data_IF_429604114265
#
_entry.id   IF_429604114265
#
_cell.length_a   1.000
_cell.length_b   1.000
_cell.length_c   1.000
_cell.angle_alpha   90.00
_cell.angle_beta   90.00
_cell.angle_gamma   90.00
#
_symmetry.space_group_name_H-M   'P 1'
#
loop_
_entity.id
_entity.type
_entity.pdbx_description
1 polymer ?
#
# COMPACT_ATOMS: atom_id res chain seq x y z
N UNK A 1 20.89 -29.23 -40.40
CA UNK A 1 20.99 -29.05 -39.20
C UNK A 1 20.45 -27.58 -38.74
N UNK A 2 19.01 -28.17 -38.59
CA UNK A 2 17.97 -26.93 -37.91
C UNK A 2 18.14 -25.91 -37.01
N UNK A 3 18.85 -25.09 -36.98
CA UNK A 3 19.16 -23.91 -35.79
C UNK A 3 17.94 -24.10 -34.84
N UNK A 4 17.72 -24.34 -33.95
CA UNK A 4 16.69 -23.75 -33.17
C UNK A 4 16.96 -22.03 -32.94
N UNK A 5 15.56 -22.05 -33.31
CA UNK A 5 15.40 -20.15 -33.42
C UNK A 5 15.42 -19.29 -32.15
N UNK A 6 16.39 -19.22 -30.93
CA UNK A 6 16.94 -18.69 -29.59
C UNK A 6 16.58 -17.32 -29.95
N UNK A 7 16.12 -16.62 -31.06
CA UNK A 7 15.67 -15.21 -30.74
C UNK A 7 14.61 -14.68 -29.98
N UNK A 8 13.20 -14.81 -30.65
CA UNK A 8 11.85 -14.30 -30.08
C UNK A 8 11.62 -13.89 -28.55
N UNK A 9 12.12 -14.99 -28.03
CA UNK A 9 11.83 -15.26 -26.13
C UNK A 9 13.15 -14.87 -25.63
N UNK A 10 14.27 -15.12 -25.61
CA UNK A 10 15.36 -14.66 -24.38
C UNK A 10 15.41 -13.19 -24.78
N UNK A 11 15.13 -12.80 -26.23
CA UNK A 11 15.12 -11.14 -26.45
C UNK A 11 13.64 -10.73 -25.88
N UNK A 12 12.61 -11.26 -25.64
CA UNK A 12 12.05 -10.53 -24.99
C UNK A 12 12.30 -9.80 -23.04
N UNK A 13 12.79 -10.89 -22.50
CA UNK A 13 13.20 -11.35 -21.09
C UNK A 13 14.72 -10.12 -21.33
N UNK A 14 15.84 -9.99 -22.04
CA UNK A 14 16.66 -9.50 -22.55
C UNK A 14 16.63 -8.03 -22.76
N UNK A 15 15.34 -7.80 -23.72
CA UNK A 15 14.76 -6.45 -23.52
C UNK A 15 14.33 -5.92 -22.20
N UNK A 16 14.09 -6.22 -21.56
CA UNK A 16 13.49 -6.03 -20.21
C UNK A 16 12.08 -6.21 -20.39
N UNK A 17 10.96 -6.73 -21.17
CA UNK A 17 9.78 -6.12 -21.20
C UNK A 17 9.00 -6.78 -20.52
N UNK A 18 9.54 -7.87 -19.54
CA UNK A 18 8.99 -8.54 -18.46
C UNK A 18 9.43 -7.29 -17.24
N UNK A 19 7.96 -6.53 -16.84
CA UNK A 19 8.60 -5.48 -16.07
C UNK A 19 8.02 -5.82 -14.22
N UNK A 20 7.29 -7.14 -14.19
CA UNK A 20 6.72 -7.12 -13.07
C UNK A 20 6.86 -8.76 -13.34
N UNK A 21 7.22 -9.28 -12.52
CA UNK A 21 7.36 -10.53 -11.93
C UNK A 21 7.51 -11.35 -10.37
N UNK A 22 5.98 -11.61 -9.90
CA UNK A 22 6.00 -12.40 -8.39
C UNK A 22 5.32 -13.13 -8.28
N UNK A 23 5.49 -13.51 -6.79
CA UNK A 23 4.39 -15.12 -6.77
C UNK A 23 3.32 -13.97 -6.11
N UNK A 24 2.05 -14.48 -6.21
CA UNK A 24 0.81 -13.54 -5.64
C UNK A 24 0.30 -14.76 -4.96
N UNK A 25 0.61 -15.86 -4.67
CA UNK A 25 -0.36 -16.80 -3.87
C UNK A 25 0.61 -17.70 -3.37
N UNK A 26 0.94 -18.43 -2.34
CA UNK A 26 1.80 -19.70 -2.35
C UNK A 26 0.30 -20.94 -0.87
N UNK A 27 0.20 -21.60 -1.69
CA UNK A 27 -0.42 -22.63 -1.44
C UNK A 27 0.18 -24.08 -0.91
N UNK A 28 0.07 -24.64 -0.19
CA UNK A 28 0.32 -25.93 0.18
C UNK A 28 0.79 -26.58 -0.76
N UNK A 29 -0.22 -26.83 -1.41
CA UNK A 29 -0.11 -27.28 -3.19
C UNK A 29 0.35 -26.51 -4.19
N UNK A 30 0.10 -25.64 -4.31
CA UNK A 30 0.04 -24.63 -5.86
C UNK A 30 0.76 -23.10 -5.37
N UNK A 31 2.14 -23.31 -6.47
CA UNK A 31 2.73 -21.69 -6.05
C UNK A 31 2.14 -20.95 -7.11
N UNK A 32 1.07 -19.61 -6.83
CA UNK A 32 0.74 -18.78 -8.04
C UNK A 32 1.68 -17.73 -8.41
N UNK A 33 2.15 -17.20 -9.77
CA UNK A 33 3.06 -16.41 -10.16
C UNK A 33 2.76 -15.93 -11.22
N UNK A 34 2.45 -14.15 -10.81
CA UNK A 34 2.19 -13.08 -11.95
C UNK A 34 2.41 -12.42 -12.68
N UNK A 35 2.85 -12.33 -13.78
CA UNK A 35 3.60 -11.15 -14.18
C UNK A 35 3.02 -10.14 -15.62
N UNK A 36 3.79 -9.25 -15.79
CA UNK A 36 3.13 -8.39 -16.64
C UNK A 36 4.32 -7.75 -17.61
N UNK A 37 4.24 -7.92 -18.92
CA UNK A 37 5.11 -8.20 -20.15
C UNK A 37 4.65 -6.76 -20.61
N UNK A 38 5.36 -5.85 -21.51
CA UNK A 38 5.28 -5.12 -21.68
C UNK A 38 5.03 -5.39 -23.60
N UNK A 39 3.83 -4.82 -24.67
CA UNK A 39 3.79 -5.57 -26.45
C UNK A 39 5.28 -4.77 -26.33
N UNK A 40 5.48 -5.81 -27.35
CA UNK A 40 6.39 -5.38 -28.72
C UNK A 40 5.92 -4.36 -29.77
N UNK A 41 4.84 -4.47 -30.31
CA UNK A 41 3.90 -4.18 -31.28
C UNK A 41 3.10 -2.59 -30.95
N UNK A 42 3.42 -2.55 -29.43
CA UNK A 42 1.97 -1.36 -28.69
C UNK A 42 2.84 -1.18 -27.40
N UNK A 43 4.16 -0.26 -27.55
CA UNK A 43 4.94 -0.53 -26.04
C UNK A 43 4.25 0.58 -25.03
N UNK A 44 3.57 1.50 -25.73
CA UNK A 44 2.84 2.13 -24.94
C UNK A 44 1.11 1.94 -24.48
N UNK A 45 1.23 0.44 -25.12
CA UNK A 45 -0.68 0.19 -24.61
C UNK A 45 -0.52 -0.72 -22.91
N UNK A 46 -1.71 -1.30 -22.97
CA UNK A 46 -1.75 -2.24 -21.72
C UNK A 46 -0.45 -3.46 -21.57
N UNK A 47 0.07 -3.35 -20.71
CA UNK A 47 0.62 -4.92 -20.79
C UNK A 47 -0.04 -5.82 -20.75
N UNK A 48 0.78 -7.10 -21.49
CA UNK A 48 0.25 -8.21 -21.11
C UNK A 48 0.38 -8.87 -19.92
N UNK A 49 -0.83 -9.84 -19.75
CA UNK A 49 -0.86 -10.02 -18.15
C UNK A 49 -0.68 -11.50 -17.77
N UNK A 50 0.34 -12.39 -16.99
CA UNK A 50 1.07 -13.66 -17.49
C UNK A 50 0.38 -14.11 -15.82
N UNK A 51 0.02 -15.50 -15.90
CA UNK A 51 -0.32 -15.71 -14.94
C UNK A 51 0.47 -17.37 -14.75
N UNK A 52 1.06 -18.12 -13.56
CA UNK A 52 1.64 -19.23 -13.88
C UNK A 52 1.50 -19.78 -12.60
N UNK A 53 1.05 -21.10 -12.33
CA UNK A 53 0.43 -21.83 -11.40
C UNK A 53 1.73 -23.26 -11.60
N UNK A 54 2.48 -23.41 -10.55
CA UNK A 54 3.29 -24.53 -10.36
C UNK A 54 2.43 -25.41 -9.43
N UNK A 55 1.81 -26.78 -10.04
CA UNK A 55 1.53 -27.80 -8.71
C UNK A 55 2.33 -28.14 -8.44
N UNK A 56 2.10 -29.38 -6.78
CA UNK A 56 3.06 -30.20 -6.38
C UNK A 56 3.20 -31.41 -6.91
N UNK A 57 2.32 -31.35 -8.06
CA UNK A 57 3.02 -32.86 -8.98
C UNK A 57 4.32 -31.86 -10.61
N UNK A 58 4.89 -30.59 -9.92
CA UNK A 58 5.70 -30.27 -10.94
C UNK A 58 4.63 -30.14 -11.91
N UNK A 59 3.49 -29.86 -12.69
CA UNK A 59 2.54 -29.31 -13.75
C UNK A 59 2.97 -27.87 -13.60
N UNK A 60 3.17 -27.63 -14.77
CA UNK A 60 2.91 -25.89 -14.57
C UNK A 60 1.21 -25.76 -15.58
N UNK A 61 0.65 -24.51 -14.97
CA UNK A 61 -0.10 -24.46 -15.93
C UNK A 61 -0.33 -22.63 -16.16
N UNK A 62 -0.23 -22.23 -17.38
CA UNK A 62 0.42 -21.31 -17.85
C UNK A 62 -1.12 -20.28 -18.45
N UNK A 63 -0.93 -18.80 -18.23
CA UNK A 63 -2.01 -18.52 -19.42
C UNK A 63 -1.66 -17.00 -19.45
N UNK A 64 -1.28 -16.30 -20.70
CA UNK A 64 -1.06 -15.18 -21.47
C UNK A 64 -2.09 -14.05 -21.84
N UNK A 65 -2.53 -12.70 -21.94
CA UNK A 65 -3.51 -12.16 -22.32
C UNK A 65 -3.75 -11.50 -23.95
N UNK A 66 -2.02 -12.47 -24.23
CA UNK A 66 -2.08 -12.04 -25.74
C UNK A 66 -2.48 -13.04 -26.79
N UNK A 67 -2.74 -13.04 -27.94
CA UNK A 67 -3.45 -13.94 -28.77
C UNK A 67 -3.08 -15.63 -28.64
N UNK A 68 -1.86 -15.45 -28.59
CA UNK A 68 -1.07 -17.32 -28.72
C UNK A 68 -1.13 -17.25 -27.08
N UNK A 69 -1.64 -17.07 -25.99
CA UNK A 69 -1.60 -16.71 -24.62
C UNK A 69 -2.18 -18.16 -24.26
N UNK A 70 -2.84 -18.85 -24.80
CA UNK A 70 -3.44 -20.16 -24.67
C UNK A 70 -2.84 -21.41 -25.13
N UNK A 71 -1.71 -20.50 -26.29
CA UNK A 71 -0.64 -21.64 -27.01
C UNK A 71 0.54 -22.09 -26.09
N UNK A 72 1.26 -22.88 -26.44
CA UNK A 72 2.47 -23.46 -25.16
C UNK A 72 3.64 -22.51 -26.46
N UNK A 73 3.35 -22.18 -27.49
CA UNK A 73 4.13 -20.85 -28.32
C UNK A 73 4.61 -19.43 -27.50
N UNK A 74 3.75 -19.11 -26.85
CA UNK A 74 3.77 -17.66 -26.64
C UNK A 74 4.79 -17.51 -25.61
N UNK A 75 5.55 -16.04 -26.59
CA UNK A 75 6.73 -15.63 -26.18
C UNK A 75 7.23 -15.13 -25.01
N UNK A 76 5.93 -14.81 -24.29
CA UNK A 76 5.66 -14.26 -22.74
C UNK A 76 5.98 -14.64 -21.91
N UNK A 77 5.18 -15.97 -22.21
CA UNK A 77 4.99 -17.32 -21.43
C UNK A 77 6.23 -17.82 -21.29
N UNK A 78 7.35 -18.05 -22.05
CA UNK A 78 8.80 -18.91 -22.23
C UNK A 78 9.53 -17.29 -21.66
N UNK A 79 9.28 -16.16 -21.77
CA UNK A 79 10.32 -15.32 -21.11
C UNK A 79 9.72 -15.31 -19.86
N UNK A 80 8.59 -15.31 -19.44
CA UNK A 80 8.51 -15.53 -17.47
C UNK A 80 9.25 -16.82 -16.89
N UNK A 81 8.93 -18.30 -17.79
CA UNK A 81 9.41 -18.83 -17.16
C UNK A 81 10.82 -19.16 -17.29
N UNK A 82 11.97 -18.54 -18.01
CA UNK A 82 13.05 -18.16 -17.93
C UNK A 82 13.63 -17.33 -16.87
N UNK A 83 12.57 -16.63 -16.52
CA UNK A 83 12.82 -15.38 -15.32
C UNK A 83 12.62 -16.24 -14.16
N UNK A 84 11.62 -16.84 -13.67
CA UNK A 84 11.56 -17.92 -12.48
C UNK A 84 12.51 -18.33 -12.58
N UNK A 85 13.11 -19.50 -13.56
CA UNK A 85 13.90 -20.87 -13.23
C UNK A 85 15.15 -19.82 -13.31
N UNK A 86 15.40 -18.50 -13.71
CA UNK A 86 16.99 -17.83 -13.32
C UNK A 86 17.26 -17.40 -12.04
N UNK A 87 16.17 -16.32 -11.80
CA UNK A 87 16.02 -16.29 -10.30
C UNK A 87 15.55 -16.76 -9.35
N UNK A 88 14.45 -17.93 -9.29
CA UNK A 88 14.40 -18.77 -8.62
C UNK A 88 12.96 -18.62 -7.77
N UNK A 89 12.56 -19.48 -7.40
CA UNK A 89 10.90 -18.82 -6.97
C UNK A 89 10.77 -18.61 -5.69
N UNK A 90 12.48 -18.83 -4.65
CA UNK A 90 12.28 -17.92 -3.55
C UNK A 90 12.63 -17.18 -3.79
N UNK A 91 13.28 -16.48 -4.75
CA UNK A 91 13.66 -14.58 -4.63
C UNK A 91 13.28 -13.94 -5.48
N UNK A 92 11.84 -14.42 -5.98
CA UNK A 92 10.82 -13.56 -6.52
C UNK A 92 9.68 -12.70 -5.43
N UNK A 93 9.65 -11.25 -5.64
CA UNK A 93 9.20 -10.59 -4.90
C UNK A 93 7.38 -11.29 -4.33
N UNK A 94 6.73 -10.85 -3.42
CA UNK A 94 5.29 -11.36 -2.90
C UNK A 94 4.57 -9.90 -3.84
N UNK A 95 3.76 -10.19 -4.58
CA UNK A 95 2.54 -9.31 -5.05
C UNK A 95 1.51 -8.63 -4.40
N UNK A 96 1.43 -7.47 -4.27
CA UNK A 96 0.51 -7.01 -3.37
C UNK A 96 -0.65 -6.49 -4.33
N UNK A 97 -1.62 -5.89 -3.40
CA UNK A 97 -2.48 -5.23 -4.06
C UNK A 97 -2.42 -4.40 -5.03
N UNK A 98 -1.60 -3.44 -4.76
CA UNK A 98 -0.85 -1.95 -5.82
C UNK A 98 0.15 -2.83 -7.38
N UNK A 99 0.40 -4.20 -6.65
CA UNK A 99 1.63 -4.29 -8.19
C UNK A 99 1.10 -5.25 -9.27
N UNK A 100 -0.12 -5.24 -9.43
CA UNK A 100 -0.94 -5.55 -10.20
C UNK A 100 -1.97 -4.81 -10.30
N UNK A 101 -2.86 -4.86 -11.68
CA UNK A 101 -3.54 -4.12 -12.80
C UNK A 101 -4.61 -4.00 -11.35
N UNK A 102 -4.73 -2.57 -11.28
CA UNK A 102 -5.96 -1.78 -9.99
C UNK A 102 -7.32 -2.82 -10.37
N UNK A 103 -7.90 -3.64 -9.36
CA UNK A 103 -9.39 -4.10 -9.39
C UNK A 103 -10.40 -2.83 -8.61
N UNK A 104 -9.64 -1.80 -7.67
CA UNK A 104 -10.66 -0.90 -7.54
C UNK A 104 -11.04 0.00 -8.26
N UNK A 105 -12.83 0.39 -8.63
CA UNK A 105 -13.05 0.85 -10.07
C UNK A 105 -13.98 0.20 -10.57
N UNK A 106 -13.26 -1.58 -11.14
CA UNK A 106 -14.07 -2.83 -11.96
C UNK A 106 -15.14 -3.02 -11.05
N UNK A 107 -15.31 -3.00 -10.03
CA UNK A 107 -16.58 -3.57 -9.12
C UNK A 107 -17.68 -2.54 -8.83
N UNK A 108 -18.51 -2.90 -10.16
CA UNK A 108 -20.30 -2.17 -10.06
C UNK A 108 -20.51 -3.18 -8.97
N UNK A 109 -20.10 -2.22 -7.55
CA UNK A 109 -21.02 -2.96 -6.00
C UNK A 109 -22.24 -1.31 -6.01
N UNK A 110 -23.58 -1.62 -5.89
CA UNK A 110 -24.45 -1.16 -5.41
C UNK A 110 -24.34 -1.24 -4.21
N UNK A 111 -23.37 -1.18 -3.40
CA UNK A 111 -23.60 -1.76 -2.19
C UNK A 111 -22.76 -0.25 -1.78
N UNK A 112 -23.04 0.29 -0.73
CA UNK A 112 -22.12 0.82 0.07
C UNK A 112 -21.57 0.24 0.97
N UNK A 113 -19.83 0.92 0.58
CA UNK A 113 -18.72 0.22 1.95
C UNK A 113 -19.22 0.29 3.34
N UNK A 114 -19.56 -1.21 3.66
CA UNK A 114 -19.83 -1.13 5.10
C UNK A 114 -18.28 -1.27 5.67
N UNK A 115 -18.69 0.12 6.94
CA UNK A 115 -17.23 -0.17 8.01
C UNK A 115 -16.38 -1.08 8.85
N UNK A 116 -15.30 -1.66 8.33
CA UNK A 116 -14.95 -2.66 9.12
C UNK A 116 -13.54 -2.73 9.38
N UNK A 117 -13.02 -3.13 10.76
CA UNK A 117 -11.84 -3.43 11.35
C UNK A 117 -10.90 -3.13 10.42
N UNK A 118 -9.91 -2.35 10.60
CA UNK A 118 -8.55 -2.72 10.03
C UNK A 118 -8.05 -4.11 10.20
N UNK A 119 -8.07 -4.82 11.09
CA UNK A 119 -7.37 -6.09 11.81
C UNK A 119 -8.27 -7.23 10.45
N UNK A 120 -9.53 -6.47 9.92
CA UNK A 120 -10.11 -7.06 9.13
C UNK A 120 -9.92 -7.34 8.15
N UNK A 121 -9.35 -6.55 7.43
CA UNK A 121 -8.17 -5.90 6.04
C UNK A 121 -7.47 -7.36 6.01
N UNK A 122 -7.05 -8.19 5.35
CA UNK A 122 -6.28 -9.46 4.37
C UNK A 122 -5.06 -8.34 4.03
N UNK A 123 -4.52 -7.36 3.96
CA UNK A 123 -3.41 -7.16 3.61
C UNK A 123 -2.82 -6.31 4.92
N UNK A 124 -3.30 -5.89 6.27
CA UNK A 124 -2.82 -5.25 7.12
C UNK A 124 -1.95 -6.26 7.93
N UNK A 125 -0.45 -6.44 8.19
CA UNK A 125 0.31 -7.28 8.60
C UNK A 125 0.51 -6.27 9.96
N UNK A 126 0.02 -6.07 10.87
CA UNK A 126 0.37 -5.03 12.25
C UNK A 126 1.84 -5.50 12.59
N UNK A 127 2.57 -4.70 11.72
CA UNK A 127 4.25 -4.90 12.60
C UNK A 127 3.78 -4.24 13.75
N UNK A 128 4.59 -5.15 14.88
CA UNK A 128 4.90 -3.78 16.14
C UNK A 128 5.53 -2.99 15.80
N UNK A 129 5.09 -1.45 16.70
CA UNK A 129 5.24 -0.57 16.14
C UNK A 129 6.87 -0.33 17.17
N UNK A 130 7.68 0.34 17.03
CA UNK A 130 9.06 0.50 18.08
C UNK A 130 8.20 0.98 19.38
N UNK A 131 8.90 0.60 20.16
CA UNK A 131 7.94 1.18 21.65
C UNK A 131 8.81 2.11 21.53
N UNK A 132 9.13 4.03 21.24
CA UNK A 132 9.02 4.73 21.56
C UNK A 132 8.64 5.30 23.03
N UNK A 133 10.29 5.94 23.68
CA UNK A 133 9.75 6.63 25.20
C UNK A 133 8.46 7.68 24.66
N UNK A 134 8.03 8.47 26.05
CA UNK A 134 7.62 9.49 25.48
C UNK A 134 8.41 10.87 25.86
N UNK A 135 9.38 10.75 26.06
CA UNK A 135 10.95 11.84 25.80
C UNK A 135 11.04 11.73 24.16
N UNK A 136 11.16 11.13 23.76
CA UNK A 136 11.61 10.51 22.33
C UNK A 136 10.12 11.14 21.06
N UNK A 137 8.97 10.49 21.82
CA UNK A 137 7.44 10.63 21.14
C UNK A 137 7.52 12.47 21.27
N UNK A 138 7.39 13.31 22.07
CA UNK A 138 7.71 14.57 21.84
C UNK A 138 8.54 15.34 21.41
N UNK A 139 9.87 15.13 21.21
CA UNK A 139 10.77 15.14 20.64
C UNK A 139 10.58 15.43 19.02
N UNK A 140 10.14 13.86 18.69
CA UNK A 140 9.52 13.69 17.07
C UNK A 140 8.68 14.80 16.83
N UNK A 141 7.59 15.03 17.76
CA UNK A 141 6.36 15.63 17.39
C UNK A 141 6.58 17.54 17.17
N UNK A 142 7.37 17.93 18.47
CA UNK A 142 7.77 19.24 18.08
C UNK A 142 8.73 19.45 16.70
N UNK A 143 9.97 18.38 16.37
CA UNK A 143 10.82 18.68 14.96
C UNK A 143 9.24 18.62 13.91
N UNK A 144 8.59 17.77 14.01
CA UNK A 144 7.76 18.14 12.63
C UNK A 144 6.75 19.23 12.40
N UNK A 145 6.49 19.66 13.97
CA UNK A 145 5.70 21.22 14.19
C UNK A 145 6.40 22.36 13.99
N UNK A 146 7.63 22.36 14.09
CA UNK A 146 8.59 23.13 13.53
C UNK A 146 9.16 22.95 12.05
N UNK A 147 9.00 22.12 11.23
CA UNK A 147 9.07 21.36 9.87
C UNK A 147 7.90 22.22 9.58
N UNK A 148 6.97 22.02 9.78
CA UNK A 148 5.45 22.15 9.34
C UNK A 148 4.44 22.74 9.92
N UNK A 149 4.57 23.99 9.97
CA UNK A 149 3.60 25.16 10.66
C UNK A 149 2.49 25.24 10.46
N UNK A 150 2.04 24.69 9.36
CA UNK A 150 0.39 24.94 8.32
C UNK A 150 -0.02 23.04 8.27
N UNK A 151 0.98 22.29 9.06
CA UNK A 151 0.30 21.00 9.21
C UNK A 151 -1.10 21.34 9.92
N UNK A 152 -2.02 20.29 9.66
CA UNK A 152 -2.60 19.89 10.38
C UNK A 152 -2.59 19.46 12.31
N UNK A 153 -1.00 18.97 12.45
CA UNK A 153 -0.89 18.85 13.34
C UNK A 153 -0.42 20.12 14.11
N UNK A 154 -0.30 21.10 13.72
CA UNK A 154 0.70 21.95 14.05
C UNK A 154 -0.84 23.41 14.76
N UNK A 155 -1.85 23.32 13.55
CA UNK A 155 -2.86 24.24 13.70
C UNK A 155 -3.62 23.64 14.84
N UNK A 156 -3.95 22.48 14.94
CA UNK A 156 -4.50 21.78 16.03
C UNK A 156 -3.90 21.63 17.70
N UNK A 157 -2.24 22.03 17.61
CA UNK A 157 -1.56 22.37 18.85
C UNK A 157 -2.04 24.03 18.98
N UNK A 158 -1.91 25.09 17.78
CA UNK A 158 -2.38 25.97 18.15
C UNK A 158 -4.08 26.13 18.47
N UNK A 159 -4.53 25.34 18.36
CA UNK A 159 -6.08 25.55 18.54
C UNK A 159 -6.60 24.94 19.91
N UNK A 160 -5.59 24.63 20.71
CA UNK A 160 -5.71 23.65 22.19
C UNK A 160 -5.12 24.76 22.62
N UNK A 161 -4.07 25.29 22.46
CA UNK A 161 -3.64 26.94 23.26
C UNK A 161 -4.55 27.57 23.00
N UNK A 162 -5.33 28.40 22.27
CA UNK A 162 -6.15 29.30 22.35
C UNK A 162 -7.12 28.93 23.29
N UNK A 163 -7.57 27.92 23.10
CA UNK A 163 -9.02 27.18 24.30
C UNK A 163 -8.88 27.17 25.53
N UNK A 164 -7.26 27.07 25.95
CA UNK A 164 -6.98 26.70 27.47
C UNK A 164 -6.58 28.18 27.95
N UNK A 165 -6.07 29.32 26.73
CA UNK A 165 -6.29 30.14 27.60
C UNK A 165 -8.12 31.06 27.58
N UNK A 166 -8.44 30.88 26.82
CA UNK A 166 -10.00 31.61 26.55
C UNK A 166 -10.84 31.01 28.38
N UNK A 167 -9.72 29.60 28.39
CA UNK A 167 -11.00 29.13 29.65
C UNK A 167 -9.74 29.43 30.88
N UNK A 168 -8.79 29.77 31.25
CA UNK A 168 -8.10 30.53 32.07
C UNK A 168 -8.73 31.90 32.16
N UNK A 169 -8.41 32.98 31.48
CA UNK A 169 -9.56 34.16 31.33
C UNK A 169 -10.89 34.09 31.86
N UNK A 170 -11.83 33.13 31.57
CA UNK A 170 -13.10 32.96 31.99
C UNK A 170 -13.20 32.44 33.56
N UNK A 171 -11.88 31.48 34.29
CA UNK A 171 -11.88 31.26 35.26
C UNK A 171 -11.49 32.42 36.23
N UNK A 172 -10.20 33.19 35.72
CA UNK A 172 -10.39 34.48 36.44
C UNK A 172 -11.32 35.31 36.85
N UNK A 173 -12.19 35.55 35.59
CA UNK A 173 -13.78 36.09 35.77
C UNK A 173 -14.44 35.70 36.47
N UNK A 174 -14.62 34.97 36.37
CA UNK A 174 -15.44 34.21 37.73
C UNK A 174 -15.12 34.07 38.99
N UNK A 175 -13.71 34.27 39.51
CA UNK A 175 -12.86 34.32 40.66
C UNK A 175 -13.66 35.96 41.56
N UNK A 176 -13.09 36.78 40.05
CA UNK A 176 -13.16 38.35 40.25
C UNK A 176 -14.54 38.59 40.41
N UNK A 177 -14.95 37.69 39.79
CA UNK A 177 -17.00 38.56 40.31
C UNK A 177 -17.55 37.46 41.70
N UNK A 178 -16.81 36.50 41.89
CA UNK A 178 -17.13 36.32 43.37
C UNK A 178 -16.53 37.17 44.65
N UNK A 179 -15.51 37.69 44.16
CA UNK A 179 -14.93 38.44 45.20
C UNK A 179 -15.47 40.03 45.52
N UNK A 180 -16.27 40.36 44.23
CA UNK A 180 -17.25 41.65 44.51
C UNK A 180 -18.30 41.28 45.06
N UNK A 181 -18.63 40.15 44.71
CA UNK A 181 -20.17 40.09 45.43
C UNK A 181 -20.38 39.50 46.76
N UNK A 182 -18.79 39.04 47.44
CA UNK A 182 -19.00 38.97 48.60
C UNK A 182 -18.38 39.88 49.33
N UNK A 183 -17.99 40.79 49.13
CA UNK A 183 -17.58 41.97 49.79
C UNK A 183 -18.94 43.19 49.85
N UNK A 184 -20.35 43.35 48.76
CA UNK A 184 -21.14 43.99 49.07
C UNK A 184 -22.45 43.62 49.97
N UNK A 185 -22.22 42.85 50.61
CA UNK A 185 -23.11 41.88 52.15
C UNK A 185 -22.89 42.56 53.50
N UNK A 186 -21.66 43.68 53.46
CA UNK A 186 -21.34 44.05 54.79
C UNK A 186 -21.75 45.56 55.20
N UNK A 187 -22.29 46.56 54.77
CA UNK A 187 -22.59 47.70 55.24
C UNK A 187 -24.25 48.07 54.61
N UNK A 188 -25.36 47.72 55.75
CA UNK A 188 -26.43 47.81 55.97
C UNK A 188 -26.52 47.76 57.55
N UNK A 189 -26.25 48.47 58.67
CA UNK A 189 -26.61 48.65 60.01
C UNK A 189 -27.48 50.16 60.04
#
# INVERSE_FOLDING_TARGET
KKGFAVSSREEVLNAGHLICCGVKACNIDAVAIQGLCLQTSHVRGKPHELKLVFDVNSRVKGHCSCKAGNSERCKHMIAMLLHVNRTGILNLDLLTSTDVTQAWGKLKTNALYEACKLKELCHIQSKPLPILGTEQQEEIRQRLIATAHESALALHQLGRMHHIESNQVKMMLKICTNVVRTHSHMCFI
#
